data_IF_584926234045
#
_entry.id   IF_584926234045
#
_cell.length_a   1.000
_cell.length_b   1.000
_cell.length_c   1.000
_cell.angle_alpha   90.00
_cell.angle_beta   90.00
_cell.angle_gamma   90.00
#
_symmetry.space_group_name_H-M   'P 1'
#
loop_
_entity.id
_entity.type
_entity.pdbx_description
1 polymer ?
#
# COMPACT_ATOMS: atom_id res chain seq x y z
N UNK A 1 4.94 16.04 -2.11
CA UNK A 1 6.44 15.61 -2.45
C UNK A 1 6.49 14.01 -2.24
N UNK A 2 6.73 13.35 -3.23
CA UNK A 2 6.90 12.16 -3.25
C UNK A 2 7.99 11.61 -1.87
N UNK A 3 7.70 10.11 -1.25
CA UNK A 3 8.40 9.83 -0.53
C UNK A 3 9.87 9.23 -0.53
N UNK A 4 11.04 9.94 -1.38
CA UNK A 4 12.26 9.40 -2.15
C UNK A 4 12.98 9.75 -0.79
N UNK A 5 13.26 8.45 -0.31
CA UNK A 5 14.49 7.66 -0.06
C UNK A 5 14.45 6.89 1.27
N UNK A 6 14.47 5.57 0.82
CA UNK A 6 14.15 4.34 1.65
C UNK A 6 15.38 3.67 0.65
N UNK A 7 16.65 3.53 1.17
CA UNK A 7 17.86 3.43 0.55
C UNK A 7 19.32 3.57 1.34
N UNK A 8 19.37 1.95 2.23
CA UNK A 8 20.61 1.46 2.82
C UNK A 8 22.33 1.87 1.92
N UNK A 9 23.15 2.71 2.39
CA UNK A 9 24.08 3.15 1.77
C UNK A 9 24.80 2.26 0.58
N UNK A 10 25.16 3.39 -0.19
CA UNK A 10 25.92 3.47 -1.19
C UNK A 10 26.16 4.31 -2.07
N UNK A 11 26.43 5.75 -1.75
CA UNK A 11 26.49 7.01 -2.43
C UNK A 11 27.93 7.73 -3.38
N UNK A 12 27.81 6.63 -4.18
CA UNK A 12 28.97 7.23 -4.94
C UNK A 12 28.09 8.08 -6.37
N UNK A 13 28.74 8.97 -6.39
CA UNK A 13 27.88 10.32 -7.86
C UNK A 13 26.69 10.83 -7.89
N UNK A 14 26.92 11.70 -6.52
CA UNK A 14 25.88 12.93 -6.75
C UNK A 14 26.37 14.07 -6.97
N UNK A 15 26.36 15.18 -8.12
CA UNK A 15 26.93 15.91 -8.09
C UNK A 15 26.30 17.05 -6.76
N UNK A 16 27.31 17.80 -6.81
CA UNK A 16 27.19 18.43 -5.43
C UNK A 16 26.67 19.90 -5.68
N UNK A 17 25.52 19.84 -5.74
CA UNK A 17 24.89 21.40 -5.69
C UNK A 17 23.32 21.25 -6.12
N UNK A 18 22.72 20.64 -6.24
CA UNK A 18 21.63 20.05 -5.52
C UNK A 18 21.30 19.52 -4.05
N UNK A 19 20.75 20.38 -3.05
CA UNK A 19 20.52 20.50 -1.52
C UNK A 19 19.80 19.00 -1.96
N UNK A 20 19.85 18.23 -1.71
CA UNK A 20 19.03 16.91 -1.11
C UNK A 20 18.23 17.73 0.38
N UNK A 21 17.58 18.50 0.05
CA UNK A 21 16.14 18.99 0.95
C UNK A 21 15.62 17.40 2.00
N UNK A 22 15.83 17.04 2.53
CA UNK A 22 15.29 15.99 3.38
C UNK A 22 14.12 16.17 3.91
N UNK A 23 13.15 15.47 3.09
CA UNK A 23 11.51 16.19 3.27
C UNK A 23 11.12 16.06 4.72
N UNK A 24 10.77 17.28 4.96
CA UNK A 24 10.66 17.40 6.45
C UNK A 24 9.73 16.04 7.55
N UNK A 25 10.23 16.50 8.31
CA UNK A 25 9.63 15.19 9.16
C UNK A 25 7.71 14.98 9.23
N UNK A 26 7.80 14.01 8.74
CA UNK A 26 6.09 13.47 8.41
C UNK A 26 5.58 13.73 10.21
N UNK A 27 4.36 15.07 10.00
CA UNK A 27 4.47 14.76 12.06
C UNK A 27 3.14 13.72 11.93
N UNK A 28 3.07 13.39 13.26
CA UNK A 28 2.16 12.18 13.47
C UNK A 28 1.09 12.28 13.08
N UNK A 29 0.22 13.45 12.93
CA UNK A 29 -1.22 13.50 12.94
C UNK A 29 -1.18 13.33 11.01
N UNK A 30 -0.20 13.09 10.02
CA UNK A 30 -0.19 13.29 8.81
C UNK A 30 -0.21 11.75 8.81
N UNK A 31 0.95 11.02 9.44
CA UNK A 31 1.41 9.91 9.38
C UNK A 31 0.45 8.88 10.27
N UNK A 32 -0.54 9.28 10.65
CA UNK A 32 -1.69 8.00 10.96
C UNK A 32 -2.74 8.56 9.79
N UNK A 33 -3.02 9.44 9.39
CA UNK A 33 -4.22 9.90 8.09
C UNK A 33 -3.51 9.13 6.78
N UNK A 34 -2.25 9.18 6.54
CA UNK A 34 -1.42 8.40 5.50
C UNK A 34 -1.66 6.41 5.67
N UNK A 35 -1.46 6.18 6.69
CA UNK A 35 -0.96 4.66 7.37
C UNK A 35 -3.06 4.60 7.43
N UNK A 36 -3.86 5.47 7.53
CA UNK A 36 -5.64 4.65 7.57
C UNK A 36 -5.91 4.76 6.32
N UNK A 37 -5.37 5.77 5.46
CA UNK A 37 -5.87 5.89 4.35
C UNK A 37 -5.44 5.11 3.43
N UNK A 38 -3.97 4.65 3.52
CA UNK A 38 -3.55 3.76 2.96
C UNK A 38 -3.92 2.31 2.91
N UNK A 39 -4.45 1.97 3.91
CA UNK A 39 -5.21 0.65 4.27
C UNK A 39 -6.19 0.74 3.40
N UNK A 40 -7.68 1.66 3.93
CA UNK A 40 -8.61 1.85 3.30
C UNK A 40 -8.28 1.57 1.99
N UNK A 41 -8.03 2.29 0.93
CA UNK A 41 -7.72 2.10 -0.09
C UNK A 41 -6.95 0.87 -0.66
N UNK A 42 -6.03 0.35 -0.02
CA UNK A 42 -5.29 -1.14 -0.47
C UNK A 42 -6.67 -2.42 0.15
N UNK A 43 -7.21 -1.94 0.95
CA UNK A 43 -8.53 -3.26 1.34
C UNK A 43 -9.83 -3.05 0.52
N UNK A 44 -9.90 -1.64 -0.11
CA UNK A 44 -10.77 -1.19 -0.93
C UNK A 44 -10.60 -2.27 -2.16
N UNK A 45 -9.13 -1.65 -2.90
CA UNK A 45 -8.69 -2.48 -4.21
C UNK A 45 -8.86 -4.10 -3.82
N UNK A 46 -8.29 -4.89 -2.89
CA UNK A 46 -8.09 -6.18 -2.47
C UNK A 46 -9.25 -6.83 -2.48
N UNK A 47 -10.29 -6.31 -1.49
CA UNK A 47 -11.11 -7.25 -1.16
C UNK A 47 -12.65 -6.53 -1.86
N UNK A 48 -13.05 -5.30 -2.17
CA UNK A 48 -14.06 -4.57 -2.86
C UNK A 48 -14.00 -4.99 -4.28
N UNK A 49 -12.73 -4.51 -5.31
CA UNK A 49 -13.06 -4.33 -6.09
C UNK A 49 -11.62 -5.13 -6.62
N UNK A 50 -11.34 -6.33 -5.95
CA UNK A 50 -10.60 -7.46 -7.10
C UNK A 50 -9.60 -7.19 -7.11
N UNK A 51 -8.82 -6.82 -7.34
CA UNK A 51 -7.98 -5.47 -7.64
C UNK A 51 -6.34 -5.65 -6.70
N UNK A 52 -5.28 -6.77 -7.10
CA UNK A 52 -4.55 -6.84 -6.55
C UNK A 52 -3.10 -6.26 -7.05
N UNK A 53 -3.30 -5.27 -6.05
CA UNK A 53 -1.22 -4.17 -6.43
C UNK A 53 -0.55 -4.75 -5.79
N UNK A 54 0.31 -5.41 -6.56
CA UNK A 54 1.66 -6.32 -6.15
C UNK A 54 2.41 -5.57 -5.88
N UNK A 55 2.98 -3.98 -6.34
CA UNK A 55 3.70 -3.49 -5.42
C UNK A 55 3.55 -1.97 -4.96
N UNK A 56 2.70 -1.96 -3.84
CA UNK A 56 2.21 -0.67 -3.34
C UNK A 56 3.41 -0.21 -2.16
N UNK A 57 4.49 -0.67 -3.16
CA UNK A 57 5.72 0.55 -1.96
C UNK A 57 5.14 1.69 -1.63
N UNK A 58 5.61 2.66 -0.82
CA UNK A 58 5.86 3.81 -0.26
C UNK A 58 6.08 4.76 -1.06
N UNK A 59 7.32 4.71 -2.59
CA UNK A 59 7.56 5.40 -3.68
C UNK A 59 6.38 5.62 -4.34
N UNK A 60 5.38 4.91 -4.24
CA UNK A 60 4.43 4.61 -5.56
C UNK A 60 3.36 5.78 -4.54
N UNK A 61 3.03 6.44 -3.75
CA UNK A 61 2.50 6.97 -2.70
C UNK A 61 2.56 8.40 -2.52
N UNK A 62 2.07 9.76 -3.41
CA UNK A 62 1.91 10.99 -2.94
C UNK A 62 1.26 11.39 -2.04
N UNK A 63 1.92 12.18 -1.52
CA UNK A 63 1.20 13.09 -0.17
C UNK A 63 1.04 14.61 -1.20
N UNK A 64 -0.41 15.51 -1.57
CA UNK A 64 -0.61 16.78 -2.30
C UNK A 64 -1.38 17.42 -0.81
N UNK A 65 -1.52 18.78 -1.05
CA UNK A 65 -2.26 19.07 -0.49
C UNK A 65 -3.05 20.32 -1.44
N UNK A 66 -4.63 20.25 -0.96
CA UNK A 66 -5.68 20.96 -1.34
C UNK A 66 -5.72 22.05 -1.38
N UNK A 67 -6.22 23.08 -1.67
CA UNK A 67 -6.45 24.65 -1.35
C UNK A 67 -6.72 25.09 -0.12
N UNK A 68 -7.41 24.22 0.51
CA UNK A 68 -7.72 24.20 2.16
C UNK A 68 -6.60 23.65 2.95
N UNK A 69 -5.43 22.81 2.08
CA UNK A 69 -4.42 22.84 3.32
C UNK A 69 -4.78 21.39 3.96
N UNK A 70 -5.64 20.44 3.04
CA UNK A 70 -6.00 19.16 3.78
C UNK A 70 -5.15 18.06 2.72
N UNK A 71 -4.98 17.04 3.36
CA UNK A 71 -3.88 16.21 2.92
C UNK A 71 -4.78 14.98 1.94
N UNK A 72 -3.86 15.25 0.61
CA UNK A 72 -4.67 13.91 -0.58
C UNK A 72 -3.47 12.92 -0.79
N UNK A 73 -4.04 11.78 -0.65
CA UNK A 73 -3.24 10.71 -1.26
C UNK A 73 -3.45 10.34 -2.67
N UNK A 74 -2.70 10.10 -3.59
CA UNK A 74 -2.42 10.01 -5.01
C UNK A 74 -1.45 8.82 -5.36
N UNK A 75 -2.00 7.65 -6.15
CA UNK A 75 -1.11 6.62 -6.38
C UNK A 75 -0.41 7.08 -7.43
N UNK A 76 0.61 6.76 -7.64
CA UNK A 76 1.37 7.04 -8.85
C UNK A 76 1.14 6.09 -10.06
N UNK A 77 1.78 4.42 -9.48
CA UNK A 77 2.11 3.55 -10.40
C UNK A 77 0.92 2.42 -10.37
N UNK A 78 0.16 1.77 -11.58
CA UNK A 78 -0.51 0.99 -11.34
C UNK A 78 0.06 -0.76 -12.38
N UNK A 79 1.64 -0.22 -12.56
CA UNK A 79 1.92 -1.17 -13.35
C UNK A 79 1.76 -2.68 -13.05
N UNK A 80 1.44 -3.11 -11.86
CA UNK A 80 1.38 -4.45 -11.47
C UNK A 80 0.16 -4.45 -10.76
N UNK A 81 -0.77 -4.61 -11.47
CA UNK A 81 -1.98 -5.39 -11.02
C UNK A 81 -2.63 -6.23 -11.57
N UNK A 82 -3.04 -7.38 -10.69
CA UNK A 82 -3.52 -8.33 -11.41
C UNK A 82 -5.26 -9.01 -10.69
N UNK A 83 -6.16 -9.55 -11.28
CA UNK A 83 -7.25 -9.69 -10.80
C UNK A 83 -7.43 -11.24 -10.41
N UNK A 84 -8.08 -11.45 -9.20
CA UNK A 84 -8.41 -12.70 -9.07
C UNK A 84 -9.17 -13.72 -9.77
N UNK A 85 -9.20 -14.58 -10.14
CA UNK A 85 -10.44 -15.18 -10.65
C UNK A 85 -11.42 -15.27 -9.12
N UNK A 86 -12.81 -16.22 -9.60
CA UNK A 86 -13.84 -15.72 -8.34
C UNK A 86 -13.63 -16.87 -7.79
N UNK A 87 -12.83 -17.56 -8.15
CA UNK A 87 -12.59 -18.76 -7.05
C UNK A 87 -11.44 -18.49 -6.23
N UNK A 88 -10.41 -18.21 -6.85
CA UNK A 88 -9.27 -17.51 -5.45
C UNK A 88 -9.42 -16.14 -5.11
N UNK A 89 -10.60 -15.32 -5.60
CA UNK A 89 -11.24 -14.44 -4.89
C UNK A 89 -12.41 -15.04 -3.36
N UNK A 90 -12.67 -15.58 -3.95
CA UNK A 90 -13.52 -16.60 -2.98
C UNK A 90 -12.77 -17.21 -1.66
N UNK A 91 -11.96 -17.99 -1.73
CA UNK A 91 -10.86 -18.54 -1.09
C UNK A 91 -9.97 -17.36 -0.61
N UNK A 92 -9.94 -16.03 -1.31
CA UNK A 92 -9.29 -15.04 -0.36
C UNK A 92 -9.79 -14.47 0.52
N UNK A 93 -11.40 -14.03 0.21
CA UNK A 93 -11.81 -13.28 1.45
C UNK A 93 -12.90 -14.62 2.49
N UNK A 94 -12.49 -15.61 2.21
CA UNK A 94 -12.78 -17.25 2.49
C UNK A 94 -12.06 -16.81 3.76
N UNK A 95 -10.71 -17.09 3.59
CA UNK A 95 -9.56 -17.03 4.67
C UNK A 95 -9.34 -15.66 5.68
N UNK A 96 -9.95 -14.50 5.03
CA UNK A 96 -10.22 -13.29 6.32
C UNK A 96 -11.30 -14.06 6.93
N UNK A 97 -12.08 -14.21 6.56
CA UNK A 97 -13.37 -14.40 7.48
C UNK A 97 -12.98 -15.44 8.63
N UNK A 98 -12.28 -16.75 7.85
CA UNK A 98 -11.93 -17.57 9.17
C UNK A 98 -10.93 -17.14 10.02
N UNK A 99 -9.92 -16.27 9.65
CA UNK A 99 -9.22 -15.99 10.61
C UNK A 99 -9.92 -14.95 11.97
N UNK A 100 -11.05 -13.62 10.91
CA UNK A 100 -11.71 -13.42 11.98
C UNK A 100 -12.63 -14.03 13.29
N UNK A 101 -12.61 -15.18 12.42
CA UNK A 101 -13.61 -16.03 13.47
C UNK A 101 -12.64 -17.11 14.11
N UNK A 102 -11.66 -17.52 14.14
CA UNK A 102 -10.38 -17.58 15.01
C UNK A 102 -10.66 -19.87 14.55
N UNK A 103 -11.30 -19.43 13.36
CA UNK A 103 -11.46 -21.06 12.32
C UNK A 103 -9.65 -20.98 12.05
N UNK A 104 -8.59 -21.92 12.43
CA UNK A 104 -7.70 -22.11 12.07
C UNK A 104 -7.91 -23.08 10.65
N UNK A 105 -8.52 -24.26 11.32
CA UNK A 105 -8.76 -25.16 10.07
C UNK A 105 -9.66 -24.80 8.54
N UNK A 106 -10.73 -24.24 8.58
CA UNK A 106 -11.06 -23.46 7.62
C UNK A 106 -10.36 -23.00 7.03
N UNK A 107 -9.28 -21.57 7.65
CA UNK A 107 -8.16 -20.83 7.06
C UNK A 107 -7.08 -21.33 6.37
N UNK A 108 -6.82 -22.45 6.47
CA UNK A 108 -5.79 -23.63 6.28
C UNK A 108 -6.14 -23.88 5.14
N UNK A 109 -7.63 -24.65 4.65
CA UNK A 109 -8.44 -25.06 3.58
C UNK A 109 -8.70 -24.15 2.40
N UNK A 110 -8.68 -22.79 3.03
CA UNK A 110 -8.64 -21.56 2.02
C UNK A 110 -7.39 -21.39 1.31
N UNK A 111 -6.53 -21.30 2.16
CA UNK A 111 -4.52 -21.38 1.69
C UNK A 111 -4.47 -22.62 0.41
N UNK A 112 -4.99 -23.48 1.04
CA UNK A 112 -4.54 -25.13 0.06
C UNK A 112 -5.17 -25.38 -0.84
N UNK A 113 -6.43 -24.30 -1.02
CA UNK A 113 -7.09 -24.21 -2.23
C UNK A 113 -6.57 -23.48 -3.54
N UNK A 114 -5.66 -22.79 -3.40
CA UNK A 114 -5.10 -21.77 -4.18
C UNK A 114 -4.26 -22.37 -5.37
N UNK A 115 -5.07 -22.62 -6.22
CA UNK A 115 -4.70 -23.20 -7.90
C UNK A 115 -5.01 -21.96 -8.95
#
# INVERSE_FOLDING_TARGET
RALCCFGSGDADGCDSDSACERDPPVDEALGRFIVQRGIDIYLQMLIVDNLMHADLHPGNILVRFDARNRPLLTLVDAGMVAELTPDEQENFIGFFLALGAGDGERAARCVLRWS
#
